data_IF_585129015688
#
_entry.id   IF_585129015688
#
_cell.length_a   1.000
_cell.length_b   1.000
_cell.length_c   1.000
_cell.angle_alpha   90.00
_cell.angle_beta   90.00
_cell.angle_gamma   90.00
#
_symmetry.space_group_name_H-M   'P 1'
#
loop_
_entity.id
_entity.type
_entity.pdbx_description
1 polymer ?
#
# COMPACT_ATOMS: atom_id res chain seq x y z
N UNK A 1 -22.14 -7.98 -12.49
CA UNK A 1 -20.76 -7.35 -12.89
C UNK A 1 -19.63 -7.43 -11.96
N UNK A 2 -18.61 -7.98 -11.39
CA UNK A 2 -18.17 -7.85 -10.45
C UNK A 2 -16.15 -7.34 -11.02
N UNK A 3 -16.36 -5.99 -11.04
CA UNK A 3 -14.83 -5.46 -11.16
C UNK A 3 -13.45 -6.38 -11.18
N UNK A 4 -14.17 -7.64 -10.60
CA UNK A 4 -12.97 -8.74 -10.75
C UNK A 4 -12.48 -9.73 -11.83
N UNK A 5 -13.24 -9.02 -12.77
CA UNK A 5 -13.50 -10.39 -14.22
C UNK A 5 -12.77 -9.65 -15.18
N UNK A 6 -11.88 -8.22 -14.98
CA UNK A 6 -11.16 -8.24 -16.04
C UNK A 6 -9.87 -8.66 -15.54
N UNK A 7 -8.93 -8.96 -16.65
CA UNK A 7 -7.59 -9.96 -16.69
C UNK A 7 -6.22 -9.42 -16.13
N UNK A 8 -6.67 -7.62 -16.79
CA UNK A 8 -5.63 -6.58 -16.25
C UNK A 8 -5.76 -6.37 -14.99
N UNK A 9 -6.87 -7.02 -14.10
CA UNK A 9 -6.97 -6.26 -12.32
C UNK A 9 -6.51 -7.88 -11.71
N UNK A 10 -7.26 -8.82 -12.44
CA UNK A 10 -6.33 -10.31 -11.76
C UNK A 10 -4.96 -10.39 -11.96
N UNK A 11 -3.91 -10.43 -12.84
CA UNK A 11 -2.63 -9.89 -13.09
C UNK A 11 -1.98 -9.42 -11.80
N UNK A 12 -2.77 -8.05 -11.82
CA UNK A 12 -1.61 -7.32 -10.77
C UNK A 12 -2.09 -7.67 -9.36
N UNK A 13 -2.95 -8.53 -9.14
CA UNK A 13 -3.69 -9.08 -7.62
C UNK A 13 -2.97 -10.42 -8.25
N UNK A 14 -3.14 -11.30 -8.53
CA UNK A 14 -1.89 -12.45 -8.19
C UNK A 14 -0.37 -11.94 -8.86
N UNK A 15 0.25 -11.16 -9.03
CA UNK A 15 1.74 -10.82 -8.91
C UNK A 15 1.78 -10.33 -7.48
N UNK A 16 0.90 -9.39 -6.56
CA UNK A 16 1.12 -9.25 -5.49
C UNK A 16 1.51 -10.51 -4.05
N UNK A 17 0.41 -11.28 -4.86
CA UNK A 17 0.27 -12.59 -3.55
C UNK A 17 1.55 -13.25 -3.50
N UNK A 18 3.39 -12.91 -3.43
CA UNK A 18 3.83 -13.78 -3.43
C UNK A 18 4.97 -12.66 -2.87
N UNK A 19 4.46 -11.36 -2.89
CA UNK A 19 5.97 -10.48 -2.39
C UNK A 19 5.19 -9.71 -0.41
N UNK A 20 5.81 -10.61 0.35
CA UNK A 20 5.61 -10.36 1.84
C UNK A 20 6.17 -8.91 2.11
N UNK A 21 7.25 -8.23 1.13
CA UNK A 21 6.67 -6.73 1.24
C UNK A 21 5.53 -5.99 0.87
N UNK A 22 5.23 -6.35 -0.11
CA UNK A 22 3.96 -5.21 -0.46
C UNK A 22 2.43 -5.73 0.58
N UNK A 23 2.89 -6.85 0.92
CA UNK A 23 1.60 -7.71 1.54
C UNK A 23 2.03 -7.05 3.04
N UNK A 24 2.94 -6.58 3.73
CA UNK A 24 3.30 -6.25 4.73
C UNK A 24 3.23 -4.94 5.07
N UNK A 25 3.55 -3.78 3.96
CA UNK A 25 3.36 -3.15 3.85
C UNK A 25 1.69 -2.42 3.19
N UNK A 26 0.51 -2.91 3.03
CA UNK A 26 -0.13 -2.97 2.69
C UNK A 26 -1.23 -3.16 4.33
N UNK A 27 -0.73 -4.04 4.50
CA UNK A 27 -1.51 -4.17 6.06
C UNK A 27 -0.32 -2.73 7.22
N UNK A 28 0.10 -2.24 6.91
CA UNK A 28 1.03 -1.20 7.67
C UNK A 28 -0.52 -0.23 7.58
N UNK A 29 -0.80 0.13 6.57
CA UNK A 29 -1.75 1.62 5.71
C UNK A 29 -2.96 1.27 6.66
N UNK A 30 -4.06 0.75 6.82
CA UNK A 30 -4.55 0.18 8.09
C UNK A 30 -4.25 1.02 9.32
N UNK A 31 -3.47 -0.13 9.90
CA UNK A 31 -2.87 -0.28 11.56
C UNK A 31 -2.55 1.30 11.02
N UNK A 32 -1.59 1.98 10.84
CA UNK A 32 -1.54 3.61 10.46
C UNK A 32 -2.17 4.25 10.74
N UNK A 33 -3.38 4.14 10.01
CA UNK A 33 -4.88 5.03 9.97
C UNK A 33 -5.41 4.93 11.22
N UNK A 34 -5.40 3.54 12.02
CA UNK A 34 -5.86 3.17 13.47
C UNK A 34 -5.02 4.35 14.31
N UNK A 35 -3.73 4.37 14.25
CA UNK A 35 -2.69 4.75 15.06
C UNK A 35 -2.97 6.75 14.90
N UNK A 36 -3.06 6.95 13.52
CA UNK A 36 -3.48 7.87 13.65
C UNK A 36 -5.08 8.40 14.19
N UNK A 37 -6.00 7.84 14.06
CA UNK A 37 -7.68 7.89 14.38
C UNK A 37 -7.42 7.96 16.11
N UNK A 38 -6.55 7.47 16.56
CA UNK A 38 -6.65 7.12 18.18
C UNK A 38 -5.52 8.63 19.01
N UNK A 39 -4.48 8.57 18.02
CA UNK A 39 -3.46 9.83 18.87
C UNK A 39 -3.77 11.19 18.19
N UNK A 40 -4.74 11.10 16.91
CA UNK A 40 -4.99 12.19 16.36
C UNK A 40 -4.04 13.04 15.55
N UNK A 41 -4.99 13.74 14.51
CA UNK A 41 -3.86 14.68 13.30
C UNK A 41 -3.01 15.67 13.93
N UNK A 42 -1.78 15.28 14.06
CA UNK A 42 -0.49 16.15 13.89
C UNK A 42 0.30 16.06 12.82
N UNK A 43 1.63 17.03 12.91
CA UNK A 43 2.08 17.36 12.33
C UNK A 43 3.29 16.25 12.12
N UNK A 44 3.29 15.66 12.69
CA UNK A 44 4.26 14.03 13.10
C UNK A 44 3.36 13.14 12.44
N UNK A 45 2.21 12.64 12.99
CA UNK A 45 1.11 11.72 12.25
C UNK A 45 1.43 12.07 10.91
N UNK A 46 0.97 13.43 9.57
CA UNK A 46 1.02 13.99 8.52
C UNK A 46 1.94 13.37 7.72
N UNK A 47 3.26 14.08 8.67
CA UNK A 47 4.52 13.28 8.18
C UNK A 47 4.77 12.00 7.92
N UNK A 48 4.27 11.16 9.32
CA UNK A 48 4.37 9.27 8.53
C UNK A 48 3.59 9.43 7.53
N UNK A 49 2.51 9.72 7.72
CA UNK A 49 1.74 9.43 6.53
C UNK A 49 2.10 9.44 5.11
N UNK A 50 2.61 10.69 4.78
CA UNK A 50 3.80 11.33 3.51
C UNK A 50 4.10 10.14 3.37
N UNK A 51 5.60 9.87 4.50
CA UNK A 51 6.87 8.87 4.01
C UNK A 51 6.31 7.92 3.83
N UNK A 52 5.13 7.15 4.47
CA UNK A 52 4.34 5.94 4.10
C UNK A 52 4.01 5.76 2.51
N UNK A 53 3.52 6.53 2.35
CA UNK A 53 2.56 6.60 1.00
C UNK A 53 3.79 6.65 -0.49
N UNK A 54 4.59 7.57 0.08
CA UNK A 54 6.08 7.62 -0.67
C UNK A 54 6.65 6.58 -1.32
N UNK A 55 6.91 5.85 0.14
CA UNK A 55 7.57 4.81 -0.19
C UNK A 55 6.87 3.40 -0.26
N UNK A 56 5.47 3.29 -0.18
CA UNK A 56 4.60 2.70 -1.17
C UNK A 56 4.35 3.21 -2.62
N UNK A 57 4.41 3.88 -2.95
CA UNK A 57 4.56 4.52 -4.48
C UNK A 57 5.53 4.36 -5.25
N UNK A 58 7.17 4.39 -5.03
CA UNK A 58 8.23 4.47 -5.03
C UNK A 58 8.35 2.47 -4.70
N UNK A 59 8.00 1.74 -4.10
CA UNK A 59 8.41 0.59 -4.10
C UNK A 59 7.70 -0.28 -5.06
N UNK A 60 6.30 0.19 -5.44
CA UNK A 60 5.35 -0.86 -6.52
C UNK A 60 5.83 -0.21 -7.54
N UNK A 61 6.13 1.21 -8.11
CA UNK A 61 7.10 1.55 -9.13
C UNK A 61 8.70 1.11 -9.63
N UNK A 62 9.05 0.93 -8.42
CA UNK A 62 10.21 0.03 -8.74
C UNK A 62 10.30 -1.48 -9.02
N UNK A 63 9.03 -1.94 -8.19
CA UNK A 63 8.96 -3.44 -8.93
C UNK A 63 8.42 -3.65 -9.98
N UNK A 64 6.91 -2.82 -10.34
CA UNK A 64 6.68 -2.51 -11.57
C UNK A 64 7.82 -2.07 -12.65
N UNK A 65 8.95 -1.69 -12.39
CA UNK A 65 9.77 -1.60 -13.89
C UNK A 65 10.81 -2.70 -13.46
N UNK A 66 10.77 -3.26 -12.61
CA UNK A 66 12.04 -4.20 -12.33
C UNK A 66 11.86 -5.76 -12.86
N UNK A 67 10.38 -5.75 -13.39
CA UNK A 67 9.62 -7.08 -13.31
C UNK A 67 8.87 -7.45 -14.85
#
# INVERSE_FOLDING_TARGET
MKLSELPIVEEVFESGANDRVFDSLLLIGPVLIAGIAIVGRSTVTTGIAIAYVLFFVAYVGYRGISN
#
